data_IF_165465904742
#
_entry.id   IF_165465904742
#
_cell.length_a   1.000
_cell.length_b   1.000
_cell.length_c   1.000
_cell.angle_alpha   90.00
_cell.angle_beta   90.00
_cell.angle_gamma   90.00
#
_symmetry.space_group_name_H-M   'P 1'
#
loop_
_entity.id
_entity.type
_entity.pdbx_description
1 polymer ?
#
# COMPACT_ATOMS: atom_id res chain seq x y z
N UNK A 1 9.44 -15.07 -1.46
CA UNK A 1 10.41 -13.78 -2.16
C UNK A 1 10.11 -12.73 -1.15
N UNK A 2 9.00 -12.04 -1.71
CA UNK A 2 8.40 -10.94 -1.20
C UNK A 2 8.22 -10.66 0.58
N UNK A 3 7.72 -12.05 0.86
CA UNK A 3 7.53 -12.03 2.57
C UNK A 3 8.75 -12.77 3.22
N UNK A 4 9.72 -13.07 3.08
CA UNK A 4 10.86 -13.25 3.45
C UNK A 4 12.06 -12.17 3.28
N UNK A 5 11.81 -11.16 1.89
CA UNK A 5 12.21 -9.66 1.76
C UNK A 5 11.77 -8.77 2.85
N UNK A 6 10.47 -8.96 3.06
CA UNK A 6 9.72 -7.69 3.87
C UNK A 6 10.42 -8.17 5.22
N UNK A 7 10.16 -9.58 5.58
CA UNK A 7 10.93 -10.04 7.14
C UNK A 7 12.18 -9.43 7.12
N UNK A 8 13.27 -9.94 6.23
CA UNK A 8 14.01 -9.44 6.45
C UNK A 8 14.31 -8.07 6.87
N UNK A 9 13.82 -6.80 6.38
CA UNK A 9 14.19 -5.57 6.09
C UNK A 9 12.86 -4.96 7.88
N UNK A 10 11.93 -5.56 8.02
CA UNK A 10 10.88 -5.20 9.30
C UNK A 10 11.77 -5.82 10.15
N UNK A 11 12.92 -7.05 10.34
CA UNK A 11 13.79 -6.99 11.82
C UNK A 11 14.85 -6.35 11.89
N UNK A 12 15.26 -5.84 10.53
CA UNK A 12 16.80 -5.04 10.63
C UNK A 12 15.76 -3.70 10.71
N UNK A 13 15.06 -2.80 10.23
CA UNK A 13 14.38 -1.95 10.46
C UNK A 13 12.99 -1.80 10.69
N UNK A 14 12.67 -1.77 12.44
CA UNK A 14 11.03 -1.75 12.42
C UNK A 14 10.87 -0.79 12.74
N UNK A 15 10.96 0.40 12.18
CA UNK A 15 10.01 1.46 11.72
C UNK A 15 10.00 1.79 9.91
N UNK A 16 10.49 0.97 9.55
CA UNK A 16 10.57 0.99 7.88
C UNK A 16 9.45 1.31 6.92
N UNK A 17 9.83 2.43 6.07
CA UNK A 17 8.41 3.18 5.22
C UNK A 17 8.44 2.05 4.09
N UNK A 18 7.39 1.46 3.65
CA UNK A 18 7.17 1.21 2.54
C UNK A 18 5.96 1.67 1.74
N UNK A 19 5.73 2.05 0.42
CA UNK A 19 4.71 2.24 -0.64
C UNK A 19 4.52 1.75 -1.17
N UNK A 20 3.11 1.28 -0.62
CA UNK A 20 2.23 -0.11 -2.15
C UNK A 20 1.57 1.22 -3.21
N UNK A 21 2.15 0.69 -4.35
CA UNK A 21 1.24 1.59 -5.45
C UNK A 21 0.62 0.09 -6.08
N UNK A 22 -1.25 0.66 -6.38
CA UNK A 22 -1.83 -0.44 -6.69
C UNK A 22 -2.27 -1.17 -5.03
N UNK A 23 -3.37 -1.40 -4.32
CA UNK A 23 -4.10 -1.79 -3.20
C UNK A 23 -4.49 -3.32 -3.50
N UNK A 24 -4.59 -3.82 -4.90
CA UNK A 24 -5.47 -4.75 -5.09
C UNK A 24 -6.44 -5.70 -4.27
N UNK A 25 -6.50 -5.54 -3.13
CA UNK A 25 -6.79 -6.20 -1.83
C UNK A 25 -6.52 -6.20 -0.36
N UNK A 26 -5.79 -5.27 -0.67
CA UNK A 26 -5.24 -4.66 1.27
C UNK A 26 -4.28 -6.05 1.65
N UNK A 27 -4.39 -6.70 0.81
CA UNK A 27 -3.98 -8.27 1.93
C UNK A 27 -2.29 -8.17 1.85
N UNK A 28 -1.33 -8.07 1.31
CA UNK A 28 -0.02 -7.52 1.91
C UNK A 28 0.16 -6.29 2.86
N UNK A 29 -0.16 -5.19 2.54
CA UNK A 29 -0.57 -3.86 3.59
C UNK A 29 -0.89 -4.52 4.76
N UNK A 30 -1.82 -5.32 4.90
CA UNK A 30 -2.52 -5.79 6.49
C UNK A 30 -1.38 -6.66 6.64
N UNK A 31 -1.42 -7.73 5.96
CA UNK A 31 -0.46 -8.62 6.18
C UNK A 31 0.80 -8.06 7.10
N UNK A 32 1.21 -7.03 6.67
CA UNK A 32 3.08 -6.03 7.36
C UNK A 32 2.37 -5.56 8.30
N UNK A 33 0.86 -4.81 8.54
CA UNK A 33 0.49 -3.91 9.59
C UNK A 33 0.23 -5.21 10.76
N UNK A 34 0.04 -6.32 10.57
CA UNK A 34 0.05 -7.08 11.88
C UNK A 34 1.60 -7.83 12.12
N UNK A 35 2.53 -7.99 11.20
CA UNK A 35 3.70 -8.55 11.75
C UNK A 35 4.84 -7.53 12.04
N UNK A 36 4.61 -6.56 11.61
CA UNK A 36 5.29 -5.27 11.83
C UNK A 36 4.68 -4.01 11.78
N UNK A 37 4.37 -4.31 13.61
CA UNK A 37 3.63 -2.91 13.88
C UNK A 37 3.82 -1.54 13.86
N UNK A 38 5.39 -1.24 13.61
CA UNK A 38 6.01 -0.01 13.84
C UNK A 38 6.06 0.37 12.50
N UNK A 39 6.18 -0.38 11.64
CA UNK A 39 6.32 -0.20 10.32
C UNK A 39 5.23 1.01 9.42
N UNK A 40 5.80 1.76 8.73
CA UNK A 40 4.79 3.12 8.37
C UNK A 40 4.54 2.51 6.82
N UNK A 41 3.14 2.33 6.72
CA UNK A 41 2.41 1.52 5.91
C UNK A 41 1.82 2.68 4.57
N UNK A 42 2.09 3.12 3.70
CA UNK A 42 1.24 3.93 2.60
C UNK A 42 0.80 3.29 0.95
N UNK A 43 -0.15 3.30 1.21
CA UNK A 43 -0.96 2.54 0.12
C UNK A 43 -1.41 3.77 -1.17
N UNK A 44 -1.11 4.04 -2.59
CA UNK A 44 -1.53 4.74 -3.55
C UNK A 44 -2.82 4.20 -3.85
N UNK A 45 -4.28 3.79 -4.29
CA UNK A 45 -4.89 3.16 -4.76
C UNK A 45 -5.84 4.46 -5.69
N UNK A 46 -5.63 4.02 -6.59
CA UNK A 46 -6.21 5.22 -8.07
C UNK A 46 -8.16 5.19 -7.53
N UNK A 47 -9.07 4.23 -7.11
CA UNK A 47 -10.01 3.86 -7.04
C UNK A 47 -10.33 4.16 -5.46
N UNK A 48 -11.23 4.97 -5.14
CA UNK A 48 -11.86 4.86 -3.82
C UNK A 48 -12.88 3.68 -3.42
N UNK A 49 -13.74 3.26 -4.34
CA UNK A 49 -14.20 2.56 -4.24
C UNK A 49 -13.88 0.92 -3.94
N UNK A 50 -12.45 1.01 -4.72
CA UNK A 50 -11.49 -0.53 -4.03
C UNK A 50 -10.95 -0.67 -2.83
N UNK A 51 -10.62 0.82 -2.08
CA UNK A 51 -10.62 1.05 -0.91
C UNK A 51 -11.93 0.87 0.11
N UNK A 52 -12.78 1.09 -0.05
CA UNK A 52 -14.04 1.15 0.51
C UNK A 52 -14.79 -0.76 0.34
N UNK A 53 -14.41 -1.21 -0.69
CA UNK A 53 -14.47 -3.02 -0.91
C UNK A 53 -13.21 -3.44 0.24
N UNK A 54 -12.32 -3.09 0.16
CA UNK A 54 -11.50 -3.82 0.96
C UNK A 54 -11.61 -3.71 2.77
N UNK A 55 -12.02 -2.18 2.98
CA UNK A 55 -12.75 -1.95 4.44
C UNK A 55 -13.94 -3.20 4.19
N UNK A 56 -15.05 -3.00 3.89
CA UNK A 56 -16.30 -3.51 3.91
C UNK A 56 -16.60 -5.06 3.80
N UNK A 57 -15.51 -5.35 2.66
CA UNK A 57 -15.52 -7.08 2.64
C UNK A 57 -14.27 -7.55 2.62
N UNK A 58 -13.23 -7.09 2.14
CA UNK A 58 -11.77 -7.98 2.33
C UNK A 58 -11.24 -7.94 4.26
N UNK A 59 -11.64 -7.08 4.89
CA UNK A 59 -11.48 -6.93 6.33
C UNK A 59 -10.43 -6.05 6.25
N UNK A 60 -9.90 -5.34 5.51
CA UNK A 60 -9.50 -3.40 5.72
C UNK A 60 -9.77 -2.96 7.42
N UNK A 61 -9.09 -2.99 8.10
CA UNK A 61 -9.81 -2.36 9.51
C UNK A 61 -9.85 -1.07 9.30
N UNK A 62 -11.06 -0.36 10.04
CA UNK A 62 -11.41 1.24 9.76
C UNK A 62 -10.68 1.79 10.83
N UNK A 63 -9.72 1.31 11.52
CA UNK A 63 -8.63 1.86 12.62
C UNK A 63 -7.64 1.27 12.06
N UNK A 64 -7.20 0.95 10.58
CA UNK A 64 -5.85 0.43 10.05
C UNK A 64 -4.93 1.82 10.74
N UNK A 65 -3.79 1.66 10.11
CA UNK A 65 -2.38 2.51 10.67
C UNK A 65 -1.75 2.85 9.12
N UNK A 66 -2.57 1.80 7.71
CA UNK A 66 -2.65 2.05 6.50
C UNK A 66 -2.65 3.28 6.44
N UNK A 67 -2.00 4.16 5.69
CA UNK A 67 -2.48 5.51 4.83
C UNK A 67 -2.50 5.25 3.72
N UNK A 68 -4.01 5.06 3.43
CA UNK A 68 -4.47 5.14 2.01
C UNK A 68 -4.47 6.89 1.17
N UNK A 69 -3.78 7.00 -0.28
CA UNK A 69 -4.30 8.21 -1.06
C UNK A 69 -4.93 7.27 -1.93
N UNK A 70 -5.80 8.09 -2.21
CA UNK A 70 -6.84 7.84 -3.61
C UNK A 70 -6.36 8.95 -4.82
N UNK A 71 -5.45 8.08 -5.36
CA UNK A 71 -5.32 9.35 -6.52
C UNK A 71 -4.11 8.34 -7.72
N UNK A 72 -3.95 8.79 -8.50
CA UNK A 72 -2.76 7.95 -9.33
C UNK A 72 -1.70 8.44 -8.98
N UNK A 73 -0.96 6.95 -9.01
CA UNK A 73 0.30 6.67 -8.47
C UNK A 73 1.54 7.26 -9.21
N UNK A 74 1.13 7.52 -10.68
CA UNK A 74 2.37 8.04 -11.43
C UNK A 74 2.56 9.44 -10.90
N UNK A 75 1.42 10.38 -10.61
CA UNK A 75 1.45 11.60 -10.20
C UNK A 75 1.92 11.94 -8.85
N UNK A 76 1.38 11.33 -8.14
CA UNK A 76 2.07 11.19 -6.10
C UNK A 76 3.49 10.77 -6.31
N UNK A 77 3.77 9.80 -7.47
CA UNK A 77 5.64 9.17 -7.15
C UNK A 77 5.85 10.69 -7.56
N UNK A 78 6.05 11.73 -8.32
CA UNK A 78 6.77 13.02 -8.70
C UNK A 78 6.30 13.64 -7.41
N UNK A 79 5.45 13.33 -6.67
CA UNK A 79 5.82 14.56 -5.28
C UNK A 79 6.46 14.02 -4.30
N UNK A 80 6.99 12.65 -4.09
CA UNK A 80 7.47 11.84 -3.22
C UNK A 80 8.91 12.48 -2.99
N UNK A 81 9.49 12.83 -1.90
CA UNK A 81 10.40 13.03 -1.61
C UNK A 81 11.94 11.72 -1.97
N UNK A 82 12.96 12.06 -2.24
CA UNK A 82 13.93 10.85 -2.59
C UNK A 82 14.05 10.87 -1.31
N UNK A 83 14.44 8.96 -0.87
CA UNK A 83 15.12 8.02 0.26
C UNK A 83 14.04 8.40 1.52
N UNK A 84 12.81 8.71 0.73
CA UNK A 84 11.77 8.26 1.85
C UNK A 84 11.49 6.55 2.15
N UNK A 85 11.40 5.98 1.05
CA UNK A 85 10.82 4.50 1.26
C UNK A 85 12.05 3.53 0.74
N UNK A 86 12.06 2.40 1.99
CA UNK A 86 12.90 1.79 1.93
C UNK A 86 12.31 0.45 1.07
N UNK A 87 11.40 0.15 0.56
CA UNK A 87 10.52 -0.79 -0.13
C UNK A 87 9.26 0.19 -1.42
N UNK A 88 9.18 0.12 -2.36
CA UNK A 88 7.78 0.20 -3.42
C UNK A 88 7.83 -0.90 -3.88
N UNK A 89 6.39 -0.97 -3.57
CA UNK A 89 5.78 -2.83 -4.01
C UNK A 89 4.65 -2.07 -5.23
N UNK A 90 4.72 -3.04 -6.76
CA UNK A 90 4.04 -2.15 -7.80
C UNK A 90 3.14 -3.58 -7.79
N UNK A 91 1.68 -3.09 -7.64
CA UNK A 91 0.79 -4.48 -7.83
C UNK A 91 0.12 -4.34 -9.09
N UNK A 92 0.96 -4.78 -10.12
CA UNK A 92 0.28 -4.64 -11.17
C UNK A 92 -1.52 -5.41 -11.66
N UNK A 93 -2.73 -4.25 -11.43
CA UNK A 93 -3.66 -5.09 -12.38
C UNK A 93 -3.62 -3.60 -13.42
N UNK A 94 -3.42 -4.32 -14.64
CA UNK A 94 -3.88 -3.70 -15.58
C UNK A 94 -5.63 -3.49 -15.75
N UNK A 95 -5.98 -2.61 -14.87
CA UNK A 95 -7.20 -2.37 -15.29
C UNK A 95 -7.32 -0.50 -14.92
N UNK A 96 -7.20 0.01 -16.39
CA UNK A 96 -7.35 0.54 -16.47
C UNK A 96 -9.35 1.31 -17.48
N UNK A 97 -10.03 1.44 -16.14
CA UNK A 97 -11.11 1.84 -16.90
C UNK A 97 -11.38 3.38 -16.74
N UNK A 98 -10.98 3.58 -18.23
CA UNK A 98 -11.07 5.15 -19.00
C UNK A 98 -13.08 4.49 -18.71
N UNK A 99 -13.87 5.33 -17.62
CA UNK A 99 -15.44 5.71 -17.96
C UNK A 99 -15.66 7.44 -17.79
N UNK A 100 -15.22 8.15 -18.70
CA UNK A 100 -15.61 9.33 -19.00
C UNK A 100 -17.21 8.67 -19.56
N UNK A 101 -18.07 9.38 -18.92
CA UNK A 101 -19.39 9.10 -19.13
C UNK A 101 -20.14 8.24 -19.88
#
# INVERSE_FOLDING_TARGET
MFADLATYLGHTDPDMYVLFIGGGGYTIPRFLEVMFPRSNLEVVEIDPEVTKIATDYLGLGARTRIVTYNEDARTKLQQLDEGKYEMVMRTLSTMCLCRTT
#
